data_IF_258232645566
#
_entry.id   IF_258232645566
#
_cell.length_a   1.000
_cell.length_b   1.000
_cell.length_c   1.000
_cell.angle_alpha   90.00
_cell.angle_beta   90.00
_cell.angle_gamma   90.00
#
_symmetry.space_group_name_H-M   'P 1'
#
loop_
_entity.id
_entity.type
_entity.pdbx_description
1 polymer ?
#
# COMPACT_ATOMS: atom_id res chain seq x y z
N UNK A 1 10.93 27.53 0.76
CA UNK A 1 12.18 26.27 0.21
C UNK A 1 11.47 24.61 0.90
N UNK A 2 11.17 24.92 2.13
CA UNK A 2 10.88 23.49 2.57
C UNK A 2 9.91 22.47 1.76
N UNK A 3 8.38 22.98 1.42
CA UNK A 3 7.60 22.32 0.92
C UNK A 3 8.03 21.85 -0.41
N UNK A 4 9.07 22.79 -0.93
CA UNK A 4 9.10 21.89 -2.80
C UNK A 4 10.38 20.82 -2.42
N UNK A 5 10.82 20.92 -1.28
CA UNK A 5 11.85 19.50 -1.06
C UNK A 5 10.84 18.30 -0.66
N UNK A 6 9.81 18.87 0.41
CA UNK A 6 8.68 17.36 0.33
C UNK A 6 8.28 17.24 -0.44
N UNK A 7 7.83 18.22 -1.72
CA UNK A 7 7.15 17.94 -2.85
C UNK A 7 7.79 17.09 -3.88
N UNK A 8 9.38 17.43 -3.97
CA UNK A 8 10.46 16.99 -5.29
C UNK A 8 10.48 15.33 -4.43
N UNK A 9 10.45 15.00 -3.25
CA UNK A 9 10.86 13.70 -2.78
C UNK A 9 9.58 12.95 -2.81
N UNK A 10 8.34 13.90 -2.36
CA UNK A 10 6.91 13.00 -2.77
C UNK A 10 6.73 12.62 -4.26
N UNK A 11 7.03 13.70 -4.97
CA UNK A 11 7.19 13.37 -6.54
C UNK A 11 8.02 11.81 -7.03
N UNK A 12 9.26 12.17 -6.64
CA UNK A 12 10.02 10.65 -6.47
C UNK A 12 10.13 9.55 -6.62
N UNK A 13 9.43 9.78 -5.33
CA UNK A 13 8.69 8.45 -4.45
C UNK A 13 7.70 8.03 -5.41
N UNK A 14 7.18 9.30 -5.65
CA UNK A 14 5.46 8.23 -6.14
C UNK A 14 5.59 7.73 -7.87
N UNK A 15 6.80 8.31 -8.23
CA UNK A 15 7.21 8.01 -9.65
C UNK A 15 8.11 6.47 -9.42
N UNK A 16 8.66 6.19 -8.46
CA UNK A 16 9.43 5.08 -8.18
C UNK A 16 8.73 3.83 -7.46
N UNK A 17 7.32 4.88 -6.85
CA UNK A 17 5.81 3.35 -6.27
C UNK A 17 5.28 3.10 -7.53
N UNK A 18 4.60 4.10 -8.33
CA UNK A 18 4.14 3.61 -9.90
C UNK A 18 4.59 3.24 -10.68
N UNK A 19 6.36 3.10 -10.59
CA UNK A 19 7.17 2.42 -11.82
C UNK A 19 6.80 0.84 -11.48
N UNK A 20 7.24 0.35 -10.13
CA UNK A 20 7.16 -1.03 -9.95
C UNK A 20 5.56 -1.84 -10.12
N UNK A 21 4.77 -0.77 -9.84
CA UNK A 21 2.93 -1.10 -10.32
C UNK A 21 2.99 -1.45 -11.16
N UNK A 22 4.01 -1.05 -12.26
CA UNK A 22 3.76 -1.43 -14.22
C UNK A 22 4.58 -2.28 -14.81
N UNK A 23 5.48 -2.91 -14.03
CA UNK A 23 6.49 -4.08 -14.11
C UNK A 23 6.14 -5.20 -14.15
N UNK A 24 4.89 -5.90 -12.77
CA UNK A 24 4.30 -6.65 -12.66
C UNK A 24 3.84 -7.56 -13.43
N UNK A 25 3.19 -6.82 -14.76
CA UNK A 25 1.78 -7.52 -15.46
C UNK A 25 2.61 -8.16 -16.57
N UNK A 26 3.34 -8.43 -16.95
CA UNK A 26 3.41 -9.44 -18.12
C UNK A 26 4.21 -11.36 -17.88
N UNK A 27 3.58 -11.51 -16.95
CA UNK A 27 3.79 -12.97 -16.97
C UNK A 27 2.74 -13.61 -15.96
N UNK A 28 1.27 -13.56 -16.61
CA UNK A 28 0.46 -14.59 -16.04
C UNK A 28 0.30 -15.59 -17.39
N UNK A 29 0.79 -16.67 -17.41
CA UNK A 29 0.86 -18.27 -18.17
C UNK A 29 -0.87 -18.56 -18.25
N UNK A 30 -1.00 -17.85 -19.36
CA UNK A 30 -2.40 -18.65 -19.82
C UNK A 30 -2.15 -19.95 -19.64
N UNK A 31 -2.96 -20.72 -18.44
CA UNK A 31 -3.31 -22.18 -18.61
C UNK A 31 -4.28 -22.32 -19.46
N UNK A 32 -3.76 -22.71 -20.75
CA UNK A 32 -4.62 -23.65 -21.73
C UNK A 32 -4.81 -24.81 -20.77
N UNK A 33 -6.75 -24.59 -20.98
CA UNK A 33 -6.79 -25.84 -19.93
C UNK A 33 -7.46 -26.85 -21.51
N UNK A 34 -6.68 -27.60 -21.79
CA UNK A 34 -6.96 -28.65 -22.82
C UNK A 34 -8.33 -29.87 -22.36
N UNK A 35 -9.29 -29.55 -22.21
CA UNK A 35 -10.32 -30.51 -22.40
C UNK A 35 -10.09 -31.76 -23.49
N UNK A 36 -9.20 -32.55 -22.78
CA UNK A 36 -9.32 -33.85 -23.39
C UNK A 36 -11.01 -34.32 -23.41
N UNK A 37 -11.26 -34.59 -24.31
CA UNK A 37 -12.25 -35.67 -25.37
C UNK A 37 -12.04 -36.97 -25.20
N UNK A 38 -12.78 -37.82 -25.00
CA UNK A 38 -12.63 -39.18 -24.92
C UNK A 38 -12.31 -39.87 -26.40
N UNK A 39 -11.15 -40.60 -26.56
CA UNK A 39 -11.67 -41.63 -28.13
C UNK A 39 -10.80 -43.07 -27.54
N UNK A 40 -11.74 -43.76 -26.59
CA UNK A 40 -11.47 -45.16 -26.76
C UNK A 40 -11.09 -45.86 -28.15
N UNK A 41 -9.23 -46.42 -28.51
CA UNK A 41 -9.15 -47.70 -28.55
C UNK A 41 -8.19 -48.72 -28.40
N UNK A 42 -8.41 -49.86 -27.99
CA UNK A 42 -7.58 -50.72 -27.56
C UNK A 42 -7.16 -51.48 -28.73
N UNK A 43 -5.89 -52.27 -28.35
CA UNK A 43 -5.26 -52.49 -28.75
C UNK A 43 -4.00 -53.58 -28.30
N UNK A 44 -3.76 -54.44 -27.56
CA UNK A 44 -3.05 -55.41 -27.05
C UNK A 44 -1.73 -55.67 -27.43
N UNK A 45 -1.27 -56.39 -26.15
CA UNK A 45 -0.12 -57.39 -25.77
C UNK A 45 1.04 -57.48 -26.71
N UNK A 46 2.14 -56.99 -26.17
CA UNK A 46 3.43 -58.06 -25.79
C UNK A 46 4.91 -57.96 -24.99
N UNK A 47 5.05 -58.80 -24.23
CA UNK A 47 6.03 -59.11 -22.97
C UNK A 47 7.19 -59.05 -24.39
N UNK A 48 8.08 -58.44 -23.93
CA UNK A 48 9.97 -58.78 -24.01
C UNK A 48 10.67 -57.89 -22.82
N UNK A 49 11.16 -58.89 -22.16
CA UNK A 49 12.30 -58.25 -20.84
C UNK A 49 13.78 -58.51 -21.43
N UNK A 50 14.43 -57.37 -21.72
CA UNK A 50 16.25 -57.95 -21.32
C UNK A 50 16.48 -56.83 -20.60
N UNK A 51 17.45 -56.92 -19.82
CA UNK A 51 18.02 -56.34 -18.71
C UNK A 51 19.57 -55.75 -19.67
N UNK A 52 20.13 -54.80 -19.36
CA UNK A 52 21.34 -53.91 -19.94
C UNK A 52 21.53 -52.48 -19.38
N UNK A 53 22.57 -52.94 -18.73
CA UNK A 53 23.53 -51.40 -18.31
C UNK A 53 24.01 -50.69 -19.26
N UNK A 54 24.03 -49.49 -19.57
CA UNK A 54 25.35 -48.57 -20.39
C UNK A 54 24.69 -46.96 -19.85
N UNK A 55 25.99 -46.56 -19.59
CA UNK A 55 25.60 -45.29 -19.82
C UNK A 55 26.03 -44.77 -21.18
N UNK A 56 25.40 -43.74 -21.83
CA UNK A 56 25.36 -43.25 -23.22
C UNK A 56 24.96 -42.18 -22.70
N UNK A 57 26.08 -40.63 -23.26
CA UNK A 57 26.04 -39.37 -23.43
C UNK A 57 25.28 -39.24 -24.37
N UNK A 58 23.80 -38.28 -24.57
CA UNK A 58 23.56 -38.09 -25.56
C UNK A 58 24.18 -36.29 -26.20
N UNK A 59 24.19 -36.78 -27.27
CA UNK A 59 24.47 -35.18 -28.20
C UNK A 59 23.23 -34.53 -28.80
N UNK A 60 22.91 -33.97 -28.41
CA UNK A 60 21.69 -33.43 -29.09
C UNK A 60 22.29 -31.81 -30.19
N UNK A 61 22.15 -32.12 -31.15
CA UNK A 61 22.55 -31.46 -32.56
C UNK A 61 21.37 -30.65 -32.64
N UNK A 62 21.94 -29.42 -32.38
CA UNK A 62 21.18 -27.58 -32.34
C UNK A 62 21.08 -27.65 -33.69
N UNK A 63 20.14 -27.22 -34.90
CA UNK A 63 20.38 -26.66 -35.71
C UNK A 63 19.81 -25.22 -36.00
N UNK A 64 20.90 -24.36 -36.10
CA UNK A 64 21.05 -22.92 -35.86
C UNK A 64 20.37 -22.36 -37.36
N UNK A 65 18.95 -21.86 -37.51
CA UNK A 65 18.57 -20.90 -38.65
C UNK A 65 19.29 -19.56 -37.87
N UNK A 66 19.68 -19.12 -39.08
CA UNK A 66 20.51 -17.84 -39.01
C UNK A 66 19.55 -16.50 -39.23
N UNK A 67 19.03 -15.42 -38.59
CA UNK A 67 18.10 -14.87 -39.22
C UNK A 67 19.04 -13.01 -38.71
N UNK A 68 19.70 -12.53 -39.54
CA UNK A 68 20.50 -11.08 -39.24
C UNK A 68 19.20 -10.07 -39.04
N UNK A 69 18.96 -9.53 -37.82
CA UNK A 69 18.75 -8.25 -37.36
C UNK A 69 18.42 -8.03 -36.07
N UNK A 70 19.17 -8.12 -34.96
CA UNK A 70 18.78 -8.09 -33.73
C UNK A 70 19.69 -7.36 -33.23
N UNK A 71 19.79 -5.68 -32.78
CA UNK A 71 20.41 -4.74 -32.24
C UNK A 71 20.59 -5.77 -31.23
N UNK A 72 21.57 -4.96 -30.27
CA UNK A 72 22.29 -5.67 -29.02
C UNK A 72 21.38 -4.82 -27.82
N UNK A 73 20.48 -6.01 -27.62
CA UNK A 73 19.87 -5.55 -26.16
C UNK A 73 21.33 -6.12 -25.36
N UNK A 74 22.14 -6.63 -24.62
CA UNK A 74 22.39 -6.89 -23.42
C UNK A 74 22.24 -7.40 -22.66
N UNK A 75 21.70 -8.87 -22.51
CA UNK A 75 21.07 -9.86 -21.89
C UNK A 75 21.98 -10.23 -20.66
N UNK A 76 21.37 -9.66 -19.50
CA UNK A 76 21.65 -9.60 -18.37
C UNK A 76 20.42 -11.10 -18.30
N UNK A 77 22.13 -11.82 -17.85
CA UNK A 77 21.32 -13.25 -17.93
C UNK A 77 20.31 -13.13 -16.47
N UNK A 78 19.24 -13.93 -16.66
CA UNK A 78 18.36 -13.74 -15.41
C UNK A 78 19.04 -15.78 -14.97
N UNK A 79 19.62 -15.67 -14.03
CA UNK A 79 19.35 -16.98 -13.67
C UNK A 79 18.59 -16.93 -12.80
N UNK A 80 17.24 -17.70 -13.03
CA UNK A 80 16.13 -18.16 -12.76
C UNK A 80 16.49 -18.97 -11.45
N UNK A 81 17.07 -18.46 -10.65
CA UNK A 81 16.91 -19.00 -9.06
C UNK A 81 15.44 -18.39 -8.58
N UNK A 82 14.72 -19.67 -8.71
CA UNK A 82 13.16 -19.35 -7.90
C UNK A 82 13.14 -19.92 -6.35
N UNK A 83 14.34 -19.04 -5.69
CA UNK A 83 14.12 -19.43 -4.36
C UNK A 83 13.66 -18.90 -3.79
N UNK A 84 11.71 -18.49 -3.23
CA UNK A 84 11.06 -17.94 -3.42
C UNK A 84 11.08 -17.12 -1.66
N UNK A 85 12.44 -17.66 -1.18
CA UNK A 85 12.93 -17.80 0.35
C UNK A 85 13.72 -16.22 0.29
N UNK A 86 14.63 -15.68 -0.63
CA UNK A 86 14.99 -14.78 -0.26
C UNK A 86 15.10 -13.18 -0.04
N UNK A 87 15.31 -12.75 1.42
CA UNK A 87 14.74 -11.55 1.44
C UNK A 87 14.70 -10.43 0.52
N UNK A 88 14.18 -9.48 0.07
CA UNK A 88 13.93 -8.91 -1.40
C UNK A 88 15.25 -7.69 -0.12
N UNK A 89 15.95 -7.34 -0.78
CA UNK A 89 17.57 -6.83 -0.84
C UNK A 89 17.35 -5.46 -0.10
N UNK A 90 18.15 -5.14 0.79
CA UNK A 90 17.86 -3.51 1.76
C UNK A 90 17.64 -2.66 0.97
N UNK A 91 18.49 -2.84 0.11
CA UNK A 91 18.56 -1.51 -0.86
C UNK A 91 17.78 -1.28 -2.24
N UNK A 92 16.52 -2.13 -2.27
CA UNK A 92 16.04 -2.02 -2.90
C UNK A 92 14.96 -1.01 -3.22
N UNK A 93 14.59 -0.15 -4.59
CA UNK A 93 14.55 1.42 -4.71
C UNK A 93 13.04 1.52 -3.92
N UNK A 94 12.27 0.42 -3.74
CA UNK A 94 10.83 0.76 -2.87
C UNK A 94 11.50 0.84 -1.86
N UNK A 95 11.94 0.07 -0.91
CA UNK A 95 12.53 0.38 0.00
C UNK A 95 12.84 1.83 1.14
N UNK A 96 14.38 1.87 0.21
CA UNK A 96 14.79 3.17 0.22
C UNK A 96 13.53 3.93 -0.33
N UNK A 97 13.04 4.86 -1.02
CA UNK A 97 11.48 5.37 -1.14
C UNK A 97 10.97 5.49 -0.07
N UNK A 98 10.68 4.72 0.83
CA UNK A 98 9.60 4.69 2.11
C UNK A 98 11.04 4.97 3.18
N UNK A 99 11.60 4.83 3.00
CA UNK A 99 12.68 5.23 4.38
C UNK A 99 12.65 6.56 3.96
N UNK A 100 13.11 7.01 2.74
CA UNK A 100 13.42 8.20 2.31
C UNK A 100 12.21 9.62 3.23
N UNK A 101 11.42 9.14 2.62
CA UNK A 101 9.74 9.43 2.56
C UNK A 101 9.69 9.41 4.38
N UNK A 102 10.03 8.60 4.78
CA UNK A 102 9.90 8.41 6.56
C UNK A 102 10.91 8.94 7.30
N UNK A 103 12.10 9.20 6.87
CA UNK A 103 13.03 9.87 7.83
C UNK A 103 12.32 11.67 7.29
N UNK A 104 12.37 11.74 5.86
CA UNK A 104 11.65 13.29 5.97
C UNK A 104 11.37 13.90 6.32
N UNK A 105 10.18 13.54 6.52
CA UNK A 105 8.96 13.68 7.15
C UNK A 105 8.98 13.53 9.07
N UNK A 106 9.66 12.69 9.54
CA UNK A 106 10.63 12.77 10.68
C UNK A 106 11.65 14.06 11.00
N UNK A 107 12.47 14.10 10.09
CA UNK A 107 13.12 15.07 10.12
C UNK A 107 12.47 16.61 10.14
N UNK A 108 11.69 16.13 9.22
CA UNK A 108 11.09 17.92 9.06
C UNK A 108 10.28 18.33 10.31
N UNK A 109 9.14 17.36 10.70
CA UNK A 109 8.43 17.45 11.69
C UNK A 109 8.89 18.10 13.09
N UNK A 110 10.46 17.57 13.60
CA UNK A 110 10.60 18.01 14.54
C UNK A 110 11.56 19.39 14.14
N UNK A 111 12.22 19.24 13.02
CA UNK A 111 13.54 20.66 12.81
C UNK A 111 12.65 21.92 12.34
N UNK A 112 12.08 21.73 10.94
CA UNK A 112 11.42 22.76 9.75
C UNK A 112 9.99 22.74 10.35
N UNK A 113 9.19 22.01 10.44
CA UNK A 113 7.88 22.48 10.84
C UNK A 113 7.63 23.87 11.81
N UNK A 114 6.99 24.33 11.64
CA UNK A 114 6.31 26.06 12.08
C UNK A 114 5.67 26.01 13.07
N UNK A 115 6.26 26.83 14.03
CA UNK A 115 5.93 26.97 15.40
C UNK A 115 6.41 26.04 16.05
N UNK A 116 8.01 26.32 15.98
CA UNK A 116 8.59 24.85 16.62
C UNK A 116 9.52 25.78 18.21
N UNK A 117 8.60 26.30 19.03
CA UNK A 117 9.26 26.48 20.32
C UNK A 117 8.80 25.77 21.34
N UNK A 118 8.94 25.71 22.64
CA UNK A 118 8.51 24.84 23.95
C UNK A 118 7.02 25.41 24.16
N UNK A 119 6.77 26.79 23.86
CA UNK A 119 5.53 26.70 23.93
C UNK A 119 4.21 25.67 22.72
N UNK A 120 5.01 25.36 21.71
CA UNK A 120 4.16 24.74 20.84
C UNK A 120 3.49 23.75 21.43
N UNK A 121 4.33 22.83 22.12
CA UNK A 121 4.01 21.59 22.43
C UNK A 121 2.31 21.96 23.37
N UNK A 122 2.99 23.08 24.41
CA UNK A 122 1.94 22.51 25.28
C UNK A 122 0.39 23.59 24.10
N UNK A 123 0.63 24.34 23.14
CA UNK A 123 -0.74 24.38 22.32
C UNK A 123 -1.18 22.73 21.26
N UNK A 124 -0.14 22.56 21.05
CA UNK A 124 -0.43 21.26 20.09
C UNK A 124 -1.19 20.48 21.06
N UNK A 125 -0.95 20.45 22.82
CA UNK A 125 -1.78 19.44 23.10
C UNK A 125 -2.86 19.72 23.16
N UNK A 126 -3.29 21.19 23.82
CA UNK A 126 -4.22 21.60 23.87
C UNK A 126 -5.40 21.67 22.39
N UNK A 127 -4.63 21.98 21.27
CA UNK A 127 -5.47 22.12 20.47
C UNK A 127 -6.35 20.11 20.33
N UNK A 128 -5.10 19.27 20.35
CA UNK A 128 -5.64 17.70 20.68
C UNK A 128 -6.82 17.55 21.58
N UNK A 129 -6.77 18.03 22.54
CA UNK A 129 -7.56 18.00 23.86
C UNK A 129 -9.02 18.50 23.09
N UNK A 130 -9.07 19.73 22.61
CA UNK A 130 -10.35 20.68 22.09
C UNK A 130 -10.97 19.59 20.98
N UNK A 131 -9.84 19.80 20.14
CA UNK A 131 -10.40 18.42 18.80
C UNK A 131 -11.20 16.92 19.64
N UNK A 132 -10.66 16.29 20.42
CA UNK A 132 -10.90 14.98 20.67
C UNK A 132 -12.44 15.27 22.38
N UNK A 133 -12.58 16.69 22.80
CA UNK A 133 -13.14 16.75 23.69
C UNK A 133 -14.54 17.48 23.65
N UNK A 134 -13.67 18.77 23.31
CA UNK A 134 -15.35 20.24 23.14
C UNK A 134 -14.95 20.20 21.19
N UNK A 135 -15.37 19.05 20.13
CA UNK A 135 -15.41 19.43 18.82
C UNK A 135 -15.94 20.56 18.67
N UNK A 136 -16.99 21.21 19.32
CA UNK A 136 -17.78 21.53 19.09
C UNK A 136 -17.75 23.56 19.51
N UNK A 137 -16.79 23.50 20.32
CA UNK A 137 -16.45 24.81 20.66
C UNK A 137 -16.07 25.98 20.06
N UNK A 138 -16.01 25.85 18.74
CA UNK A 138 -15.88 26.90 17.80
C UNK A 138 -14.28 27.42 17.74
N UNK A 139 -13.14 26.88 19.04
CA UNK A 139 -11.55 27.20 18.99
C UNK A 139 -11.22 27.29 18.25
N UNK A 140 -11.08 25.83 17.62
CA UNK A 140 -10.34 25.30 16.44
C UNK A 140 -11.36 25.06 14.82
N UNK A 141 -10.64 25.56 13.95
CA UNK A 141 -11.61 25.61 12.74
C UNK A 141 -12.15 24.10 12.67
N UNK A 142 -13.48 23.95 12.16
CA UNK A 142 -13.91 22.69 11.65
C UNK A 142 -13.33 21.75 10.55
N UNK A 143 -12.43 22.48 9.67
CA UNK A 143 -11.78 21.65 8.30
C UNK A 143 -10.80 21.45 9.16
N UNK A 144 -9.92 21.75 10.05
CA UNK A 144 -8.95 21.20 10.29
C UNK A 144 -9.17 20.04 11.91
N UNK A 145 -10.32 20.06 12.36
CA UNK A 145 -11.00 19.20 13.10
C UNK A 145 -11.06 17.89 12.40
N UNK A 146 -11.70 18.24 11.03
CA UNK A 146 -12.02 16.79 10.11
C UNK A 146 -11.08 16.37 9.49
N UNK A 147 -10.00 17.01 9.05
CA UNK A 147 -8.58 16.79 8.47
C UNK A 147 -8.03 15.92 10.42
N UNK A 148 -7.88 15.87 10.55
CA UNK A 148 -7.19 15.52 12.11
C UNK A 148 -8.13 14.35 11.91
N UNK A 149 -8.97 14.45 12.91
CA UNK A 149 -9.80 13.24 12.54
C UNK A 149 -10.39 11.75 11.85
N UNK A 150 -9.61 12.64 10.25
CA UNK A 150 -9.78 11.43 8.83
C UNK A 150 -8.33 10.74 9.38
N UNK A 151 -7.16 11.03 10.27
CA UNK A 151 -6.24 9.95 10.28
C UNK A 151 -6.07 9.19 11.15
N UNK A 152 -7.98 8.68 11.52
CA UNK A 152 -8.51 7.85 12.31
C UNK A 152 -8.59 6.62 11.38
N UNK A 153 -9.60 7.24 10.15
CA UNK A 153 -10.08 6.68 9.02
C UNK A 153 -9.08 5.80 8.15
N UNK A 154 -7.88 6.76 7.74
CA UNK A 154 -6.64 5.82 7.09
C UNK A 154 -6.02 4.71 7.64
N UNK A 155 -5.40 4.84 8.77
CA UNK A 155 -5.39 3.36 9.44
C UNK A 155 -6.34 2.22 9.04
N UNK A 156 -7.43 2.52 9.36
CA UNK A 156 -8.46 1.56 9.38
C UNK A 156 -8.57 1.04 7.79
N UNK A 157 -8.19 1.63 6.59
CA UNK A 157 -7.92 1.18 5.50
C UNK A 157 -6.87 0.46 4.91
N UNK A 158 -5.76 1.12 5.89
CA UNK A 158 -4.25 0.24 6.08
C UNK A 158 -4.01 -0.95 6.51
N UNK A 159 -5.33 -1.00 7.35
CA UNK A 159 -5.32 -2.01 8.08
C UNK A 159 -6.30 -3.01 7.32
N UNK A 160 -7.36 -2.77 6.55
CA UNK A 160 -7.77 -3.69 5.60
C UNK A 160 -7.07 -4.03 4.36
N UNK A 161 -5.83 -3.53 4.01
CA UNK A 161 -5.05 -3.42 2.95
C UNK A 161 -3.44 -4.30 3.30
N UNK A 162 -3.34 -4.00 4.62
CA UNK A 162 -1.93 -4.64 4.94
C UNK A 162 -2.35 -5.73 5.86
N UNK A 163 -2.88 -6.50 6.70
CA UNK A 163 -3.18 -7.26 7.54
C UNK A 163 -3.58 -8.69 6.88
N UNK A 164 -4.14 -8.68 5.78
CA UNK A 164 -4.16 -9.89 5.09
C UNK A 164 -2.86 -10.62 4.36
N UNK A 165 -1.90 -9.50 3.96
CA UNK A 165 -0.70 -9.80 3.65
C UNK A 165 0.43 -10.49 5.30
N UNK A 166 0.49 -9.85 5.88
CA UNK A 166 0.69 -9.84 7.02
C UNK A 166 0.53 -11.33 8.41
N UNK A 167 1.13 -12.35 7.40
CA UNK A 167 1.15 -13.77 7.84
C UNK A 167 2.38 -13.83 8.18
N UNK A 168 2.68 -15.23 8.36
CA UNK A 168 3.94 -16.04 9.06
C UNK A 168 4.85 -15.72 8.21
N UNK A 169 4.97 -15.56 6.92
CA UNK A 169 5.60 -15.07 5.72
C UNK A 169 6.60 -14.10 6.17
N UNK A 170 5.89 -12.93 7.09
CA UNK A 170 6.38 -11.50 7.22
C UNK A 170 7.04 -11.84 8.63
N UNK A 171 8.21 -11.40 8.38
CA UNK A 171 9.51 -11.33 9.45
C UNK A 171 8.81 -9.64 10.49
N UNK A 172 8.22 -8.77 9.83
CA UNK A 172 7.17 -8.06 10.96
C UNK A 172 6.07 -7.84 11.19
N UNK A 173 5.51 -7.84 12.67
CA UNK A 173 4.71 -7.97 13.00
C UNK A 173 3.72 -7.08 12.14
N UNK A 174 2.81 -6.83 11.33
CA UNK A 174 2.18 -6.09 10.54
C UNK A 174 0.81 -5.13 11.51
N UNK A 175 0.38 -6.06 12.54
CA UNK A 175 -0.40 -5.87 13.73
C UNK A 175 -0.44 -4.27 14.19
N UNK A 176 0.99 -4.61 15.07
CA UNK A 176 1.25 -3.47 15.66
C UNK A 176 1.79 -2.09 15.29
N UNK A 177 2.04 -2.10 13.86
CA UNK A 177 2.95 -0.77 13.01
C UNK A 177 1.31 -0.18 12.64
N UNK A 178 0.37 -0.87 12.37
CA UNK A 178 -1.36 -0.43 11.91
C UNK A 178 -1.72 -0.10 13.22
N UNK A 179 -2.04 -0.39 14.18
CA UNK A 179 -2.23 0.19 15.58
C UNK A 179 -1.36 1.29 15.79
N UNK A 180 -0.30 1.58 16.10
CA UNK A 180 0.26 2.64 16.08
C UNK A 180 -0.29 3.67 15.33
N UNK A 181 -0.07 3.58 13.59
CA UNK A 181 -0.51 4.07 12.51
C UNK A 181 -1.90 5.01 13.35
N UNK A 182 -3.03 4.60 14.32
CA UNK A 182 -4.00 5.25 14.16
C UNK A 182 -3.87 6.20 15.53
N UNK A 183 -2.71 6.22 15.87
CA UNK A 183 -1.96 7.72 16.90
C UNK A 183 -1.08 8.79 15.80
N UNK A 184 -0.15 8.12 15.31
CA UNK A 184 0.83 8.12 14.67
C UNK A 184 1.04 8.44 12.90
N UNK A 185 -0.19 8.00 12.34
CA UNK A 185 -0.03 8.30 11.12
C UNK A 185 0.90 7.76 10.36
N UNK A 186 1.41 8.28 9.93
CA UNK A 186 2.68 7.50 8.41
C UNK A 186 4.11 7.38 9.46
N UNK A 187 4.41 8.49 10.65
CA UNK A 187 5.63 7.70 11.68
C UNK A 187 5.01 6.41 12.29
N UNK A 188 4.08 6.11 11.90
CA UNK A 188 3.37 4.55 12.95
C UNK A 188 3.49 3.15 11.28
N UNK A 189 3.20 3.56 10.40
CA UNK A 189 2.66 2.65 9.03
C UNK A 189 4.06 2.84 8.25
N UNK A 190 4.75 3.99 8.41
CA UNK A 190 5.98 4.25 7.14
C UNK A 190 7.12 3.59 7.29
N UNK A 191 7.75 2.93 8.53
CA UNK A 191 8.42 1.37 8.64
C UNK A 191 8.02 0.43 8.51
N UNK A 192 6.72 -0.01 8.65
CA UNK A 192 6.32 -1.32 8.00
C UNK A 192 6.30 -1.46 6.57
N UNK A 193 5.87 -0.49 5.60
CA UNK A 193 5.59 -0.46 4.86
C UNK A 193 7.45 -0.27 3.83
N UNK A 194 8.46 -0.07 4.70
CA UNK A 194 9.75 -0.10 4.04
C UNK A 194 10.09 -1.68 4.70
N UNK A 195 9.68 -1.74 5.73
CA UNK A 195 10.60 -3.25 5.88
C UNK A 195 9.63 -4.44 5.39
N UNK A 196 8.72 -4.30 5.12
CA UNK A 196 7.46 -6.10 4.77
C UNK A 196 8.12 -6.39 3.59
N UNK A 197 7.27 -7.62 3.23
CA UNK A 197 7.66 -7.52 1.80
C UNK A 197 5.75 -8.00 1.06
N UNK A 198 5.81 -7.59 -0.27
CA UNK A 198 5.07 -7.64 -1.04
C UNK A 198 4.55 -9.32 -1.06
N UNK A 199 3.32 -9.29 -0.50
CA UNK A 199 2.45 -11.32 -0.25
C UNK A 199 1.47 -11.25 -1.29
N UNK A 200 1.34 -11.23 -2.21
CA UNK A 200 0.08 -11.42 -3.36
C UNK A 200 -0.38 -12.64 -3.67
N UNK A 201 0.21 -14.04 -2.38
CA UNK A 201 -0.27 -15.14 -2.46
C UNK A 201 -1.15 -15.67 -0.74
N UNK A 202 -1.59 -14.78 -1.42
CA UNK A 202 -2.91 -14.50 0.37
C UNK A 202 -4.07 -15.45 -0.10
N UNK A 203 -4.47 -16.13 0.59
CA UNK A 203 -5.92 -17.00 0.57
C UNK A 203 -6.88 -16.87 1.69
N UNK A 204 -7.73 -17.09 1.96
CA UNK A 204 -8.63 -16.80 3.15
C UNK A 204 -8.31 -17.62 4.62
N UNK A 205 -7.82 -18.67 4.44
CA UNK A 205 -7.36 -20.10 5.02
C UNK A 205 -5.91 -19.21 5.73
N UNK A 206 -4.89 -18.53 5.07
CA UNK A 206 -4.04 -18.14 5.41
C UNK A 206 -3.54 -16.71 5.56
N UNK A 207 -4.43 -15.66 5.69
CA UNK A 207 -4.20 -14.48 6.37
C UNK A 207 -3.54 -14.30 7.46
N UNK A 208 -3.29 -12.89 7.70
CA UNK A 208 -2.56 -12.39 8.94
C UNK A 208 -3.43 -12.07 9.86
N UNK A 209 -3.23 -12.10 10.63
CA UNK A 209 -3.94 -12.16 12.47
C UNK A 209 -4.50 -10.76 12.32
N UNK A 210 -5.79 -10.28 12.79
CA UNK A 210 -6.77 -9.22 12.50
C UNK A 210 -7.34 -9.02 11.61
N UNK A 211 -6.97 -9.42 10.08
CA UNK A 211 -7.56 -8.96 8.80
C UNK A 211 -9.23 -9.30 9.00
N UNK A 212 -9.34 -10.75 10.04
CA UNK A 212 -10.69 -10.74 9.98
C UNK A 212 -11.68 -9.64 10.09
N UNK A 213 -11.56 -9.11 10.66
CA UNK A 213 -12.02 -7.59 11.63
C UNK A 213 -12.30 -6.60 10.08
N UNK A 214 -11.47 -6.21 9.59
CA UNK A 214 -10.71 -5.74 8.60
C UNK A 214 -11.49 -5.87 6.99
N UNK A 215 -11.68 -7.44 6.73
CA UNK A 215 -12.03 -8.01 5.26
C UNK A 215 -13.58 -7.58 5.77
N UNK A 216 -14.46 -7.32 6.78
CA UNK A 216 -15.85 -7.19 7.11
C UNK A 216 -16.32 -6.16 6.23
N UNK A 217 -17.35 -5.89 5.35
CA UNK A 217 -17.65 -4.76 4.95
C UNK A 217 -18.50 -3.95 5.76
N UNK A 218 -18.82 -4.15 6.94
CA UNK A 218 -19.30 -3.04 7.88
C UNK A 218 -18.24 -2.86 8.44
N UNK A 219 -17.03 -2.99 8.31
CA UNK A 219 -15.81 -1.58 9.08
C UNK A 219 -15.66 -0.74 7.43
N UNK A 220 -15.75 -1.17 6.37
CA UNK A 220 -15.71 0.09 5.72
C UNK A 220 -17.15 0.62 5.16
N UNK A 221 -18.07 -0.02 5.71
CA UNK A 221 -19.18 1.41 5.75
C UNK A 221 -19.69 2.03 6.72
N UNK A 222 -18.73 1.89 8.25
CA UNK A 222 -18.56 2.53 9.37
C UNK A 222 -17.86 3.86 8.89
N UNK A 223 -16.47 3.36 8.16
CA UNK A 223 -15.59 4.23 7.88
C UNK A 223 -16.28 5.61 6.53
N UNK A 224 -17.23 4.77 6.26
CA UNK A 224 -17.80 5.15 5.02
C UNK A 224 -18.80 6.84 5.73
N UNK A 225 -19.00 6.02 6.73
CA UNK A 225 -20.48 7.30 7.26
C UNK A 225 -19.62 7.84 8.26
N UNK A 226 -18.44 7.72 8.73
CA UNK A 226 -17.80 8.69 9.54
C UNK A 226 -17.00 9.38 8.51
N UNK A 227 -16.40 9.01 7.77
CA UNK A 227 -16.10 10.02 6.71
C UNK A 227 -17.25 11.13 6.33
N UNK A 228 -18.14 11.05 5.91
CA UNK A 228 -19.52 11.38 5.13
C UNK A 228 -19.59 12.56 6.82
N UNK A 229 -20.01 12.04 7.99
CA UNK A 229 -20.11 12.43 8.60
C UNK A 229 -18.90 14.31 9.22
N UNK A 230 -17.38 13.33 9.14
CA UNK A 230 -16.60 14.52 8.98
C UNK A 230 -16.38 15.54 8.02
N UNK A 231 -16.86 15.29 6.67
CA UNK A 231 -17.58 16.12 5.68
C UNK A 231 -18.69 17.30 6.19
N UNK A 232 -19.59 16.39 6.52
CA UNK A 232 -20.77 17.34 6.94
C UNK A 232 -20.60 18.23 8.18
N UNK A 233 -19.57 18.02 9.22
CA UNK A 233 -19.45 18.44 10.17
C UNK A 233 -17.89 19.92 9.65
N UNK A 234 -16.98 19.62 8.89
CA UNK A 234 -16.24 20.97 8.57
C UNK A 234 -17.24 21.92 8.13
N UNK A 235 -18.25 21.67 7.26
CA UNK A 235 -18.98 22.99 6.82
C UNK A 235 -20.29 23.21 7.70
N UNK A 236 -20.80 22.34 8.75
CA UNK A 236 -22.00 22.50 9.70
C UNK A 236 -21.73 22.96 10.98
N UNK A 237 -20.54 22.50 11.62
CA UNK A 237 -20.06 23.09 12.85
C UNK A 237 -19.84 24.16 13.00
N UNK A 238 -20.60 25.14 14.22
CA UNK A 238 -19.83 25.86 15.07
C UNK A 238 -18.41 27.00 14.87
N UNK A 239 -18.48 27.79 14.15
CA UNK A 239 -17.32 28.65 14.01
C UNK A 239 -17.72 29.88 13.36
N UNK A 240 -17.22 31.01 14.03
CA UNK A 240 -17.15 32.04 13.43
C UNK A 240 -15.52 32.29 12.65
N UNK A 241 -16.17 33.02 11.32
CA UNK A 241 -15.65 33.64 10.60
C UNK A 241 -14.91 32.32 9.35
N UNK A 242 -13.89 32.90 8.50
CA UNK A 242 -13.86 32.11 7.33
C UNK A 242 -13.35 30.53 8.10
N UNK A 243 -13.67 29.67 7.93
CA UNK A 243 -13.00 28.20 8.33
C UNK A 243 -11.87 28.24 7.23
N UNK A 244 -11.74 28.63 5.91
CA UNK A 244 -10.74 28.07 5.28
C UNK A 244 -9.62 28.77 5.45
N UNK A 245 -9.93 30.15 5.72
CA UNK A 245 -8.93 31.29 5.88
C UNK A 245 -7.96 30.71 7.05
N UNK A 246 -9.03 30.49 7.92
CA UNK A 246 -8.68 30.17 9.09
C UNK A 246 -7.60 28.43 9.52
N UNK A 247 -8.18 27.68 8.42
CA UNK A 247 -7.49 26.30 8.19
C UNK A 247 -6.28 26.97 7.87
N UNK A 248 -6.11 27.65 6.83
CA UNK A 248 -4.83 28.04 6.17
C UNK A 248 -3.80 28.57 7.37
N UNK A 249 -4.63 29.38 8.17
CA UNK A 249 -3.49 30.27 8.72
C UNK A 249 -2.80 28.80 9.79
N UNK A 250 -3.77 28.29 10.43
CA UNK A 250 -3.22 27.33 11.10
C UNK A 250 -2.32 26.15 10.21
N UNK A 251 -2.53 26.09 9.12
CA UNK A 251 -1.36 25.33 8.36
C UNK A 251 -0.14 25.89 8.37
N UNK A 252 -0.28 27.03 8.41
CA UNK A 252 1.48 28.07 8.16
C UNK A 252 1.57 28.30 9.62
N UNK A 253 1.09 28.38 10.53
CA UNK A 253 1.48 29.14 12.06
C UNK A 253 1.74 27.96 13.18
N UNK A 254 0.84 26.87 12.71
CA UNK A 254 0.56 25.48 14.04
C UNK A 254 1.56 24.79 13.39
N UNK A 255 2.31 23.88 14.13
CA UNK A 255 3.16 22.52 14.17
C UNK A 255 2.34 21.44 13.78
N UNK A 256 1.35 21.06 14.45
CA UNK A 256 0.14 20.24 14.35
C UNK A 256 -0.42 20.28 13.11
N UNK A 257 -1.28 21.55 13.20
CA UNK A 257 -2.31 21.34 11.58
C UNK A 257 -0.86 21.06 10.56
N UNK A 258 -0.04 21.56 10.66
CA UNK A 258 0.99 21.56 9.12
C UNK A 258 1.15 20.23 8.88
N UNK A 259 1.81 18.92 10.16
CA UNK A 259 2.52 18.14 10.36
C UNK A 259 1.27 16.94 9.76
N UNK A 260 0.41 17.24 10.51
CA UNK A 260 -0.76 16.40 10.23
C UNK A 260 -1.48 16.72 9.09
N UNK A 261 -1.53 17.49 8.27
CA UNK A 261 -2.22 18.16 6.67
C UNK A 261 -0.80 17.02 5.58
N UNK A 262 0.28 17.26 6.01
CA UNK A 262 1.24 16.67 5.42
C UNK A 262 1.36 15.67 5.43
N UNK A 263 1.50 14.91 6.73
CA UNK A 263 1.52 13.05 6.64
C UNK A 263 0.02 12.33 6.34
N UNK A 264 -1.12 13.26 6.36
CA UNK A 264 -2.52 13.24 5.79
C UNK A 264 -2.39 12.79 4.36
N UNK A 265 -1.85 13.97 3.58
CA UNK A 265 -1.76 13.78 2.22
C UNK A 265 -0.38 12.52 2.02
N UNK A 266 0.76 12.12 2.29
CA UNK A 266 1.42 11.65 2.39
C UNK A 266 1.06 10.20 2.52
N UNK A 267 -0.14 9.59 3.59
CA UNK A 267 -0.90 8.44 4.00
C UNK A 267 -1.93 8.10 2.68
N UNK A 268 -2.51 9.06 2.42
CA UNK A 268 -3.21 8.80 0.72
C UNK A 268 -2.51 8.23 -0.48
N UNK A 269 -1.30 8.90 -0.53
CA UNK A 269 -0.36 8.79 -1.73
C UNK A 269 0.50 7.54 -1.80
N UNK A 270 0.62 7.36 -0.22
CA UNK A 270 1.01 5.73 -0.52
C UNK A 270 0.34 4.52 -0.28
N UNK A 271 -0.78 5.02 -0.26
CA UNK A 271 -1.88 3.91 0.18
C UNK A 271 -2.04 3.23 -1.23
N UNK A 272 -1.57 3.71 -2.15
CA UNK A 272 -1.71 3.31 -3.93
C UNK A 272 -0.67 2.33 -3.91
N UNK A 273 0.51 1.45 -3.45
CA UNK A 273 1.25 0.21 -3.23
C UNK A 273 0.28 -1.08 -2.69
N UNK A 274 0.30 -0.58 -1.22
CA UNK A 274 -1.17 -1.64 -0.39
C UNK A 274 -2.23 -1.85 -1.05
N UNK A 275 -2.57 -0.92 -1.81
CA UNK A 275 -4.12 -1.25 -2.52
C UNK A 275 -3.95 -2.00 -4.01
N UNK A 276 -2.40 -1.48 -4.61
CA UNK A 276 -1.95 -2.57 -5.86
C UNK A 276 -1.75 -3.94 -5.45
N UNK A 277 -1.21 -4.08 -4.80
CA UNK A 277 -1.27 -5.42 -3.96
C UNK A 277 -2.30 -6.30 -3.73
N UNK A 278 -3.17 -5.85 -2.78
CA UNK A 278 -4.75 -6.42 -2.72
C UNK A 278 -5.63 -6.71 -3.50
N UNK A 279 -5.62 -5.79 -4.72
CA UNK A 279 -6.23 -5.60 -6.05
C UNK A 279 -5.81 -6.89 -6.78
N UNK A 280 -4.24 -7.24 -6.68
CA UNK A 280 -3.87 -8.56 -7.31
C UNK A 280 -4.09 -9.43 -6.65
N UNK A 281 -3.63 -9.81 -5.31
CA UNK A 281 -4.06 -10.80 -4.80
C UNK A 281 -5.99 -11.58 -4.67
N UNK A 282 -6.71 -10.21 -5.17
CA UNK A 282 -8.10 -10.56 -4.96
C UNK A 282 -8.27 -10.76 -6.76
N UNK A 283 -7.40 -10.39 -7.82
CA UNK A 283 -7.31 -10.61 -8.99
C UNK A 283 -8.60 -9.54 -9.68
N UNK A 284 -8.53 -8.52 -8.98
CA UNK A 284 -9.14 -7.57 -9.55
C UNK A 284 -8.98 -6.84 -10.96
N UNK A 285 -10.37 -6.95 -11.79
CA UNK A 285 -10.33 -6.28 -13.06
C UNK A 285 -11.03 -4.70 -13.69
N UNK A 286 -11.30 -4.26 -12.23
CA UNK A 286 -11.16 -2.56 -12.45
C UNK A 286 -10.73 -1.71 -12.37
N UNK A 287 -10.98 -0.40 -11.91
CA UNK A 287 -9.85 0.38 -11.87
C UNK A 287 -8.78 0.43 -10.98
N UNK A 288 -7.83 1.15 -12.00
CA UNK A 288 -6.30 0.91 -11.02
C UNK A 288 -6.14 1.65 -9.31
N UNK A 289 -5.84 1.48 -8.77
CA UNK A 289 -5.34 2.16 -7.40
C UNK A 289 -5.21 3.22 -7.69
N UNK A 290 -4.16 4.28 -8.39
CA UNK A 290 -4.35 5.42 -8.30
C UNK A 290 -6.06 6.16 -8.95
N UNK A 291 -6.49 5.42 -9.62
CA UNK A 291 -7.93 6.16 -9.99
C UNK A 291 -8.62 6.26 -7.93
N UNK A 292 -8.62 5.63 -7.19
CA UNK A 292 -9.39 5.53 -6.42
C UNK A 292 -8.17 6.47 -5.35
N UNK A 293 -6.96 6.19 -4.74
CA UNK A 293 -6.38 7.42 -4.65
C UNK A 293 -6.24 8.87 -4.99
N UNK A 294 -6.86 9.07 -6.27
CA UNK A 294 -6.94 10.51 -6.42
C UNK A 294 -8.35 11.11 -5.77
N UNK A 295 -9.17 10.19 -4.92
CA UNK A 295 -10.08 11.10 -4.50
C UNK A 295 -9.34 10.31 -2.67
N UNK A 296 -8.92 11.09 -2.20
CA UNK A 296 -8.30 10.41 -0.28
C UNK A 296 -9.68 10.55 0.11
N UNK A 297 -9.67 9.37 1.31
CA UNK A 297 -10.12 8.49 2.02
C UNK A 297 -11.79 8.26 1.33
N UNK A 298 -12.16 8.83 0.59
CA UNK A 298 -13.50 7.96 -0.28
C UNK A 298 -13.34 6.94 -0.87
N UNK A 299 -12.11 7.52 -2.08
CA UNK A 299 -12.05 6.48 -3.14
C UNK A 299 -11.32 5.43 -2.35
N UNK A 300 -10.39 5.01 -1.92
CA UNK A 300 -10.25 3.69 -1.01
C UNK A 300 -11.22 3.10 -0.70
N UNK A 301 -12.17 3.97 0.41
CA UNK A 301 -13.21 3.34 1.00
C UNK A 301 -14.20 2.73 0.03
N UNK A 302 -14.47 3.14 -1.45
CA UNK A 302 -15.15 2.74 -2.33
C UNK A 302 -14.56 0.94 -2.91
N UNK A 303 -12.92 1.17 -2.98
CA UNK A 303 -12.45 0.04 -3.39
C UNK A 303 -12.31 -0.84 -2.38
N UNK A 304 -12.50 -0.76 -1.06
CA UNK A 304 -13.29 -1.50 0.33
C UNK A 304 -14.15 -2.14 -0.18
N UNK A 305 -15.15 -1.68 -0.33
CA UNK A 305 -16.76 -1.66 -0.62
C UNK A 305 -17.17 -2.87 -1.56
N UNK A 306 -16.15 -2.37 -3.58
CA UNK A 306 -16.36 -2.94 -4.09
C UNK A 306 -15.37 -4.31 -4.03
N UNK A 307 -14.37 -4.33 -3.80
CA UNK A 307 -13.28 -5.61 -3.83
C UNK A 307 -14.04 -7.23 -3.67
N UNK A 308 -13.75 -7.82 -4.36
CA UNK A 308 -13.96 -9.56 -4.16
C UNK A 308 -13.47 -9.83 -2.62
N UNK A 309 -14.08 -11.35 -2.29
CA UNK A 309 -13.15 -11.66 -0.81
C UNK A 309 -11.82 -12.27 -1.42
N UNK A 310 -11.38 -12.43 -0.28
CA UNK A 310 -9.92 -13.04 -1.05
C UNK A 310 -10.26 -14.69 -1.29
N UNK A 311 -9.48 -15.25 -2.37
CA UNK A 311 -9.22 -17.07 -3.00
C UNK A 311 -9.57 -17.84 -1.91
N UNK A 312 -9.79 -18.70 -1.55
CA UNK A 312 -10.69 -19.82 -1.11
C UNK A 312 -8.91 -20.35 -1.08
#
# INVERSE_FOLDING_TARGET
MSLLIILIVLLITLNVVSGYSFTTRSNVKSINRYSSSSISSSISSSSIRSSGSGSGVQLYKSNKVRDSNSILYSSVVDTDNDNDNDPEPFTSPRRLAYYALWLSLVTYAFTLAPGGSETATAIDNQMIQTIIQTPNDGTVTPVFSALFNSLGILPAVYASLLLPGANNKQKVPGLLFVISSFALGFFGVGPYLALRRINIDVTDSNKGMGSSIFENKLTSIGSLLFAMYLVYFAFTAPFEGDRLTAYFDLFQNQRLAHVSTIDFTILSIAMNEPMSEDMQRRGWEGPSAATFCAFPIFGPIAYLLLRPALPK
#
